data_IF_942094184663
#
_entry.id   IF_942094184663
#
_cell.length_a   1.000
_cell.length_b   1.000
_cell.length_c   1.000
_cell.angle_alpha   90.00
_cell.angle_beta   90.00
_cell.angle_gamma   90.00
#
_symmetry.space_group_name_H-M   'P 1'
#
loop_
_entity.id
_entity.type
_entity.pdbx_description
1 polymer ?
#
# COMPACT_ATOMS: atom_id res chain seq x y z
N UNK A 1 8.03 16.25 32.81
CA UNK A 1 9.32 16.30 31.71
C UNK A 1 9.68 15.01 30.84
N UNK A 2 9.51 15.24 29.43
CA UNK A 2 9.30 14.62 28.86
C UNK A 2 10.30 15.09 27.47
N UNK A 3 12.02 15.12 27.61
CA UNK A 3 12.32 15.41 26.19
C UNK A 3 12.41 13.76 25.93
N UNK A 4 12.28 13.54 24.52
CA UNK A 4 12.46 12.21 24.06
C UNK A 4 11.62 12.30 22.35
N UNK A 5 12.51 12.29 21.45
CA UNK A 5 12.26 11.95 20.04
C UNK A 5 11.19 12.57 19.18
N UNK A 6 12.00 13.41 18.24
CA UNK A 6 11.95 14.32 17.28
C UNK A 6 12.82 14.26 16.17
N UNK A 7 13.63 13.45 16.27
CA UNK A 7 15.00 13.91 15.35
C UNK A 7 15.15 12.80 14.79
N UNK A 8 14.31 11.81 14.48
CA UNK A 8 13.86 10.94 12.85
C UNK A 8 12.71 11.00 12.03
N UNK A 9 12.03 11.77 12.21
CA UNK A 9 10.76 12.33 11.41
C UNK A 9 11.13 12.98 10.35
N UNK A 10 12.22 14.62 10.37
CA UNK A 10 12.86 15.35 10.07
C UNK A 10 13.53 14.72 8.83
N UNK A 11 14.30 14.01 9.26
CA UNK A 11 15.76 13.45 8.46
C UNK A 11 15.02 12.52 7.36
N UNK A 12 13.90 11.72 7.91
CA UNK A 12 13.03 10.76 6.98
C UNK A 12 12.65 11.87 5.99
N UNK A 13 12.03 12.67 5.93
CA UNK A 13 11.34 13.95 4.98
C UNK A 13 12.07 14.28 4.08
N UNK A 14 13.51 14.88 4.53
CA UNK A 14 14.70 15.33 3.49
C UNK A 14 15.07 14.08 2.57
N UNK A 15 15.15 13.04 2.96
CA UNK A 15 15.38 11.66 2.23
C UNK A 15 14.03 11.69 1.05
N UNK A 16 12.84 11.39 1.87
CA UNK A 16 11.74 11.36 0.93
C UNK A 16 12.19 12.27 -0.07
N UNK A 17 12.11 13.71 0.15
CA UNK A 17 11.81 14.79 -0.76
C UNK A 17 13.07 14.99 -1.80
N UNK A 18 14.80 14.57 -1.75
CA UNK A 18 15.89 14.31 -2.71
C UNK A 18 15.31 13.29 -3.50
N UNK A 19 15.09 12.16 -2.80
CA UNK A 19 14.42 10.73 -3.62
C UNK A 19 13.52 11.28 -4.93
N UNK A 20 12.00 11.68 -4.69
CA UNK A 20 11.09 12.39 -4.91
C UNK A 20 11.78 13.69 -6.23
N UNK A 21 12.50 14.33 -5.61
CA UNK A 21 13.36 15.12 -7.32
C UNK A 21 14.11 14.16 -7.94
N UNK A 22 14.83 13.28 -7.64
CA UNK A 22 15.66 12.13 -8.21
C UNK A 22 14.49 11.76 -9.57
N UNK A 23 13.80 11.24 -8.72
CA UNK A 23 12.98 10.18 -9.32
C UNK A 23 12.15 11.11 -10.31
N UNK A 24 11.37 12.42 -9.75
CA UNK A 24 10.63 12.93 -11.25
C UNK A 24 11.42 13.75 -12.37
N UNK A 25 12.68 13.81 -11.65
CA UNK A 25 14.20 14.05 -13.01
C UNK A 25 14.06 13.54 -14.14
N UNK A 26 14.02 12.02 -13.16
CA UNK A 26 14.06 11.10 -13.89
C UNK A 26 12.63 10.60 -14.87
N UNK A 27 11.90 10.44 -14.69
CA UNK A 27 10.51 10.68 -15.10
C UNK A 27 10.47 11.58 -16.50
N UNK A 28 10.98 12.95 -15.83
CA UNK A 28 10.51 13.71 -17.24
C UNK A 28 11.68 13.25 -18.27
N UNK A 29 12.84 12.66 -18.10
CA UNK A 29 13.48 12.43 -19.11
C UNK A 29 13.08 11.22 -19.76
N UNK A 30 12.74 10.04 -19.28
CA UNK A 30 11.43 9.37 -19.69
C UNK A 30 10.58 9.61 -20.55
N UNK A 31 9.51 10.42 -20.22
CA UNK A 31 8.59 10.99 -20.91
C UNK A 31 9.06 11.61 -22.10
N UNK A 32 9.94 12.47 -22.25
CA UNK A 32 11.14 12.84 -23.34
C UNK A 32 11.14 12.14 -24.65
N UNK A 33 11.72 10.89 -23.24
CA UNK A 33 12.59 10.07 -24.44
C UNK A 33 11.17 9.17 -25.51
N UNK A 34 10.27 8.78 -24.61
CA UNK A 34 9.41 8.24 -24.81
C UNK A 34 8.55 8.62 -26.40
N UNK A 35 8.29 9.72 -25.99
CA UNK A 35 7.50 10.98 -27.25
C UNK A 35 8.72 10.99 -28.49
N UNK A 36 9.92 11.38 -27.98
CA UNK A 36 11.02 11.45 -28.92
C UNK A 36 11.06 10.61 -30.12
N UNK A 37 11.22 9.15 -29.29
CA UNK A 37 11.58 7.94 -29.77
C UNK A 37 10.16 7.14 -30.58
N UNK A 38 9.14 7.83 -29.89
CA UNK A 38 8.51 6.98 -30.23
C UNK A 38 7.64 5.24 -29.77
N UNK A 39 8.51 5.21 -28.59
CA UNK A 39 8.62 4.02 -28.28
C UNK A 39 7.34 3.77 -27.10
N UNK A 40 6.68 2.77 -27.23
CA UNK A 40 5.30 2.57 -26.06
C UNK A 40 6.31 1.67 -24.94
N UNK A 41 7.02 1.41 -25.58
CA UNK A 41 8.19 0.04 -24.19
C UNK A 41 8.53 1.74 -23.37
N UNK A 42 9.34 2.53 -23.50
CA UNK A 42 9.91 3.56 -22.54
C UNK A 42 8.33 4.28 -22.09
N UNK A 43 7.16 4.61 -22.61
CA UNK A 43 6.09 5.19 -22.27
C UNK A 43 5.63 4.79 -21.43
N UNK A 44 5.45 3.19 -21.64
CA UNK A 44 4.92 2.19 -20.28
C UNK A 44 6.20 1.91 -18.56
N UNK A 45 7.36 2.37 -19.19
CA UNK A 45 8.14 2.07 -17.98
C UNK A 45 7.82 3.97 -17.28
N UNK A 46 8.42 5.00 -18.06
CA UNK A 46 7.51 6.56 -17.39
C UNK A 46 6.39 6.31 -16.62
N UNK A 47 4.97 5.71 -17.51
CA UNK A 47 3.81 5.93 -16.59
C UNK A 47 4.05 5.03 -15.25
N UNK A 48 4.54 3.92 -15.34
CA UNK A 48 4.45 3.26 -13.85
C UNK A 48 5.33 4.13 -12.71
N UNK A 49 6.70 4.62 -13.76
CA UNK A 49 7.14 5.51 -12.66
C UNK A 49 6.51 6.78 -12.17
N UNK A 50 5.91 7.65 -13.15
CA UNK A 50 4.79 8.67 -13.06
C UNK A 50 4.57 8.09 -11.34
N UNK A 51 3.81 6.63 -11.07
CA UNK A 51 2.81 6.32 -10.03
C UNK A 51 3.60 6.38 -8.77
N UNK A 52 4.92 5.60 -9.11
CA UNK A 52 5.98 6.06 -8.28
C UNK A 52 6.12 7.41 -7.46
N UNK A 53 6.57 8.30 -8.43
CA UNK A 53 7.08 9.85 -8.01
C UNK A 53 5.15 10.29 -7.49
N UNK A 54 3.85 9.99 -7.93
CA UNK A 54 2.83 10.01 -7.21
C UNK A 54 2.82 9.61 -5.83
N UNK A 55 2.96 8.63 -5.34
CA UNK A 55 3.24 8.00 -4.33
C UNK A 55 4.19 8.51 -3.81
N UNK A 56 5.05 8.61 -3.70
CA UNK A 56 6.14 9.42 -2.88
C UNK A 56 5.79 10.76 -2.35
N UNK A 57 5.03 11.82 -3.30
CA UNK A 57 4.86 13.00 -3.43
C UNK A 57 3.80 13.05 -2.48
N UNK A 58 2.86 12.15 -2.52
CA UNK A 58 1.32 11.58 -1.18
C UNK A 58 1.93 11.31 -0.01
N UNK A 59 2.95 10.73 0.25
CA UNK A 59 3.70 10.09 1.40
C UNK A 59 3.95 11.08 1.89
N UNK A 60 5.40 12.21 1.34
CA UNK A 60 5.63 13.83 2.10
C UNK A 60 4.00 14.30 2.40
N UNK A 61 3.34 14.04 1.43
CA UNK A 61 2.07 15.04 1.67
C UNK A 61 1.41 14.63 3.24
N UNK A 62 1.11 13.24 3.18
CA UNK A 62 0.81 12.23 4.18
C UNK A 62 1.30 12.73 5.31
N UNK A 63 2.72 12.30 5.24
CA UNK A 63 3.65 12.60 6.91
C UNK A 63 3.22 14.34 7.11
N UNK A 64 3.25 15.06 6.09
CA UNK A 64 3.74 16.68 6.97
C UNK A 64 2.44 17.13 7.42
N UNK A 65 0.95 16.44 6.91
CA UNK A 65 -0.72 16.56 7.37
C UNK A 65 -0.72 15.56 8.41
N UNK A 66 -0.42 14.48 8.97
CA UNK A 66 -0.07 13.24 9.74
C UNK A 66 0.48 13.62 11.02
N UNK A 67 1.27 14.63 10.41
CA UNK A 67 2.27 15.30 12.26
C UNK A 67 0.83 16.16 12.80
N UNK A 68 -0.42 16.54 11.89
CA UNK A 68 -1.16 17.43 12.18
C UNK A 68 -2.14 16.92 13.57
N UNK A 69 -2.31 16.78 14.75
CA UNK A 69 -2.98 16.56 16.14
C UNK A 69 -4.26 16.37 15.30
N UNK A 70 -5.26 15.32 16.22
CA UNK A 70 -6.49 15.67 15.36
C UNK A 70 -7.18 16.29 16.18
N UNK A 71 -8.45 16.84 15.17
CA UNK A 71 -9.02 17.79 15.09
C UNK A 71 -10.82 17.54 15.41
N UNK A 72 -11.71 18.16 15.82
CA UNK A 72 -13.31 18.32 16.03
C UNK A 72 -13.77 17.75 14.77
N UNK A 73 -13.48 17.86 14.18
CA UNK A 73 -13.73 16.91 12.30
C UNK A 73 -13.42 15.45 11.88
N UNK A 74 -12.24 15.28 12.50
CA UNK A 74 -11.26 14.12 12.36
C UNK A 74 -10.50 13.35 13.58
N UNK A 75 -11.81 13.12 14.56
CA UNK A 75 -11.17 12.27 15.90
C UNK A 75 -10.32 11.18 16.00
N UNK A 76 -10.52 10.64 14.94
CA UNK A 76 -8.97 9.47 14.84
C UNK A 76 -7.99 10.03 13.78
N UNK A 77 -7.88 11.65 13.74
CA UNK A 77 -6.70 12.27 12.76
C UNK A 77 -6.73 11.91 11.81
N UNK A 78 -5.74 12.09 10.98
CA UNK A 78 -5.57 12.21 9.33
C UNK A 78 -4.73 11.09 8.90
N UNK A 79 -4.91 9.63 9.45
CA UNK A 79 -4.34 9.16 9.26
C UNK A 79 -4.50 7.88 7.83
N UNK A 80 -5.75 8.24 7.52
CA UNK A 80 -7.00 7.26 6.17
C UNK A 80 -6.17 8.38 5.11
N UNK A 81 -5.91 9.06 5.13
CA UNK A 81 -5.43 9.73 3.76
C UNK A 81 -4.29 9.32 3.02
N UNK A 82 -3.51 8.19 3.79
CA UNK A 82 -2.78 7.76 3.39
C UNK A 82 -3.11 6.37 2.61
N UNK A 83 -4.15 5.79 3.16
CA UNK A 83 -4.91 4.92 2.75
C UNK A 83 -6.07 5.01 0.94
N UNK A 84 -6.09 6.26 1.09
CA UNK A 84 -6.81 6.86 0.07
C UNK A 84 -5.96 7.54 -1.29
N UNK A 85 -4.97 8.15 -0.39
CA UNK A 85 -3.76 8.52 -1.59
C UNK A 85 -3.41 6.58 -2.33
N UNK A 86 -3.04 6.06 -1.89
CA UNK A 86 -2.78 4.68 -2.47
C UNK A 86 -3.55 4.19 -3.09
N UNK A 87 -5.11 3.74 -2.92
CA UNK A 87 -6.09 3.40 -3.51
C UNK A 87 -6.03 3.94 -4.77
N UNK A 88 -5.99 5.79 -4.60
CA UNK A 88 -6.27 6.77 -5.70
C UNK A 88 -4.82 6.22 -7.15
N UNK A 89 -3.65 6.08 -6.52
CA UNK A 89 -2.18 5.60 -6.94
C UNK A 89 -2.63 3.86 -7.58
N UNK A 90 -3.20 3.19 -6.93
CA UNK A 90 -3.39 2.11 -7.53
C UNK A 90 -4.65 2.16 -8.65
N UNK A 91 -5.55 3.05 -8.61
CA UNK A 91 -6.49 3.13 -9.85
C UNK A 91 -5.71 3.90 -10.94
N UNK A 92 -4.86 5.04 -10.55
CA UNK A 92 -4.15 5.42 -11.83
C UNK A 92 -3.45 4.52 -12.30
N UNK A 93 -2.40 3.67 -11.66
CA UNK A 93 -1.62 2.64 -12.37
C UNK A 93 -2.60 1.33 -13.44
N UNK A 94 -3.64 1.36 -12.78
CA UNK A 94 -4.62 0.34 -13.75
C UNK A 94 -5.02 1.09 -14.77
N UNK A 95 -5.25 2.22 -14.77
CA UNK A 95 -5.70 3.03 -16.09
C UNK A 95 -4.56 3.57 -17.02
N UNK A 96 -3.28 3.65 -16.32
CA UNK A 96 -2.32 3.47 -16.95
C UNK A 96 -1.78 2.50 -18.00
N UNK A 97 -1.71 0.94 -16.65
CA UNK A 97 -1.72 0.16 -17.72
C UNK A 97 -2.63 -0.68 -18.76
N UNK A 98 -4.00 -0.32 -18.40
CA UNK A 98 -4.26 -0.61 -19.60
C UNK A 98 -5.07 0.23 -20.88
N UNK A 99 -4.11 1.88 -20.55
CA UNK A 99 -3.73 1.99 -21.85
C UNK A 99 -2.97 1.87 -23.19
N UNK A 100 -1.73 1.14 -22.03
CA UNK A 100 -0.24 0.82 -22.71
C UNK A 100 -1.00 -0.57 -23.10
N UNK A 101 -1.53 -1.45 -22.93
CA UNK A 101 -2.04 -2.60 -23.21
C UNK A 101 -2.98 -2.33 -24.44
N UNK A 102 -3.66 -1.50 -24.60
CA UNK A 102 -5.00 -0.81 -25.09
C UNK A 102 -4.09 -0.20 -26.79
N UNK A 103 -3.06 0.38 -26.17
CA UNK A 103 -1.90 0.98 -27.56
C UNK A 103 -0.66 -0.38 -28.21
N UNK A 104 -0.54 -0.93 -26.79
CA UNK A 104 0.17 -2.19 -27.36
C UNK A 104 -0.17 -2.75 -28.46
N UNK A 105 -1.41 -3.44 -28.27
CA UNK A 105 -2.37 -4.23 -29.00
C UNK A 105 -2.67 -3.55 -30.38
N UNK A 106 -2.87 -1.87 -30.39
CA UNK A 106 -2.94 -1.31 -31.93
C UNK A 106 -1.91 -1.04 -32.33
N UNK A 107 -0.69 -1.08 -31.54
CA UNK A 107 0.81 -1.20 -32.19
C UNK A 107 1.08 -2.24 -33.00
N UNK A 108 0.77 -3.51 -32.81
CA UNK A 108 0.96 -5.02 -33.06
C UNK A 108 0.33 -4.80 -34.57
N UNK A 109 -1.11 -3.86 -35.06
CA UNK A 109 -1.78 -4.46 -36.38
C UNK A 109 -0.94 -3.44 -37.17
N UNK A 110 -0.36 -1.84 -36.51
CA UNK A 110 -0.01 -0.86 -37.20
C UNK A 110 1.64 -0.21 -36.63
N UNK A 111 2.51 -1.02 -36.79
CA UNK A 111 3.32 -0.80 -36.56
C UNK A 111 4.23 0.73 -36.72
N UNK A 112 4.85 1.16 -35.67
CA UNK A 112 5.49 2.50 -35.74
C UNK A 112 6.48 2.51 -36.00
N UNK A 113 7.32 3.42 -36.58
CA UNK A 113 8.82 3.51 -36.97
C UNK A 113 9.39 4.39 -35.20
N UNK A 114 9.83 3.35 -34.63
CA UNK A 114 10.46 3.25 -33.12
C UNK A 114 12.30 4.06 -32.93
N UNK A 115 12.53 4.97 -32.59
CA UNK A 115 13.87 5.40 -32.51
C UNK A 115 14.74 4.87 -31.82
N UNK A 116 14.99 3.61 -32.29
CA UNK A 116 15.80 2.48 -30.98
C UNK A 116 17.16 2.70 -30.43
N UNK A 117 18.32 3.53 -30.59
CA UNK A 117 19.20 3.86 -30.16
C UNK A 117 19.02 4.92 -28.90
N UNK A 118 17.71 6.12 -29.12
CA UNK A 118 16.99 6.78 -28.16
C UNK A 118 16.66 6.44 -27.12
N UNK A 119 16.07 4.98 -27.55
CA UNK A 119 15.53 3.97 -26.94
C UNK A 119 16.24 3.25 -25.84
N UNK A 120 17.15 2.54 -26.67
CA UNK A 120 18.50 2.22 -25.53
C UNK A 120 19.27 3.00 -24.67
N UNK A 121 19.53 4.12 -25.36
CA UNK A 121 20.23 5.50 -24.10
C UNK A 121 19.62 5.04 -22.90
N UNK A 122 17.96 5.76 -23.05
CA UNK A 122 17.20 6.15 -22.28
C UNK A 122 17.13 4.92 -21.47
N UNK A 123 16.80 3.49 -21.40
CA UNK A 123 16.49 2.35 -21.12
C UNK A 123 18.27 2.09 -20.02
N UNK A 124 19.48 2.48 -20.92
CA UNK A 124 20.47 2.18 -20.70
C UNK A 124 20.69 2.99 -18.88
N UNK A 125 20.55 4.10 -19.35
CA UNK A 125 20.39 5.13 -18.19
C UNK A 125 19.46 4.87 -16.75
N UNK A 126 18.29 4.62 -17.14
CA UNK A 126 17.52 4.03 -16.17
C UNK A 126 17.81 3.03 -15.43
N UNK A 127 18.28 1.61 -16.35
CA UNK A 127 18.77 0.78 -15.67
C UNK A 127 19.92 0.80 -14.92
N UNK A 128 20.88 1.95 -15.03
CA UNK A 128 22.04 2.17 -14.35
C UNK A 128 21.66 2.75 -12.77
N UNK A 129 20.54 4.24 -12.74
CA UNK A 129 20.03 4.13 -11.93
C UNK A 129 19.43 3.59 -10.99
N UNK A 130 18.79 2.38 -11.64
CA UNK A 130 17.73 1.62 -10.76
C UNK A 130 19.03 0.30 -10.17
N UNK A 131 20.08 -0.05 -10.68
CA UNK A 131 21.15 -0.53 -10.05
C UNK A 131 21.91 0.01 -8.68
N UNK A 132 21.97 1.75 -8.98
CA UNK A 132 22.32 1.98 -7.88
C UNK A 132 21.64 2.33 -6.47
N UNK A 133 19.86 2.17 -7.42
CA UNK A 133 19.36 2.27 -5.87
C UNK A 133 18.89 0.89 -5.11
N UNK A 134 18.83 -0.61 -6.22
CA UNK A 134 19.39 -1.80 -5.86
C UNK A 134 20.25 -1.88 -4.56
N UNK A 135 21.69 -1.57 -5.01
CA UNK A 135 23.09 -1.45 -4.45
C UNK A 135 22.57 -0.79 -2.89
N UNK A 136 22.12 0.62 -2.99
CA UNK A 136 21.75 0.81 -1.71
C UNK A 136 21.04 0.16 -0.92
N UNK A 137 19.90 0.13 -1.23
CA UNK A 137 18.82 -0.76 -0.56
C UNK A 137 19.54 -2.41 -0.14
N UNK A 138 20.50 -3.26 -0.81
CA UNK A 138 20.67 -4.12 -0.76
C UNK A 138 21.14 -4.58 0.97
N UNK A 139 22.02 -3.65 1.29
CA UNK A 139 22.40 -3.80 2.76
C UNK A 139 21.22 -3.91 3.67
N UNK A 140 19.77 -2.69 3.22
CA UNK A 140 18.86 -3.27 4.44
C UNK A 140 17.86 -3.81 4.32
N UNK A 141 17.98 -5.24 3.38
CA UNK A 141 16.71 -5.44 2.46
C UNK A 141 16.32 -7.20 3.78
N UNK A 142 17.37 -7.20 4.44
CA UNK A 142 17.26 -8.36 5.19
C UNK A 142 17.20 -8.04 6.45
N UNK A 143 16.83 -6.71 6.80
CA UNK A 143 16.70 -6.40 8.46
C UNK A 143 15.06 -5.87 8.49
N UNK A 144 14.65 -5.47 7.52
CA UNK A 144 13.83 -4.57 7.37
C UNK A 144 12.50 -5.01 6.34
N UNK A 145 11.28 -5.26 6.46
CA UNK A 145 10.57 -5.89 5.47
C UNK A 145 10.10 -4.58 4.43
N UNK A 146 9.92 -3.74 4.96
CA UNK A 146 9.64 -2.63 4.06
C UNK A 146 10.50 -2.02 3.45
N UNK A 147 12.02 -1.93 4.04
CA UNK A 147 13.11 -2.03 2.62
C UNK A 147 13.10 -3.45 2.00
N UNK A 148 12.77 -4.55 2.49
CA UNK A 148 12.69 -5.77 1.32
C UNK A 148 11.54 -5.24 0.70
N UNK A 149 10.44 -5.05 0.56
CA UNK A 149 9.39 -4.30 0.03
C UNK A 149 10.26 -3.40 -1.28
N UNK A 150 10.85 -2.37 -0.95
CA UNK A 150 11.41 -1.34 -1.92
C UNK A 150 12.69 -1.89 -2.58
N UNK A 151 13.46 -2.86 -2.10
CA UNK A 151 13.94 -3.98 -3.03
C UNK A 151 13.60 -4.74 -4.15
N UNK A 152 12.52 -5.44 -3.69
CA UNK A 152 11.68 -6.12 -4.57
C UNK A 152 10.92 -5.19 -5.76
N UNK A 153 11.03 -4.30 -5.60
CA UNK A 153 9.97 -3.30 -6.83
C UNK A 153 11.00 -2.87 -7.44
N UNK A 154 12.08 -2.47 -6.82
CA UNK A 154 14.14 -2.07 -7.48
C UNK A 154 14.18 -2.78 -8.34
N UNK A 155 13.99 -4.30 -8.30
CA UNK A 155 14.34 -5.67 -8.87
C UNK A 155 13.03 -5.70 -9.99
N UNK A 156 11.74 -5.28 -10.26
CA UNK A 156 11.02 -5.44 -11.02
C UNK A 156 11.29 -4.31 -12.08
N UNK A 157 11.23 -3.48 -11.79
CA UNK A 157 11.87 -2.13 -12.67
C UNK A 157 13.08 -2.46 -13.48
N UNK A 158 14.18 -3.16 -12.95
CA UNK A 158 15.40 -3.72 -13.72
C UNK A 158 14.96 -4.70 -14.85
N UNK A 159 14.11 -5.73 -14.32
CA UNK A 159 13.84 -6.52 -15.26
C UNK A 159 12.93 -5.81 -16.54
N UNK A 160 12.39 -4.84 -16.12
CA UNK A 160 11.53 -4.12 -17.18
C UNK A 160 12.70 -3.38 -18.24
N UNK A 161 13.30 -2.48 -17.44
CA UNK A 161 14.61 -1.80 -18.37
C UNK A 161 15.67 -2.78 -18.91
N UNK A 162 15.71 -4.38 -18.41
CA UNK A 162 16.05 -5.17 -19.35
C UNK A 162 15.19 -4.91 -20.53
N UNK A 163 13.68 -5.34 -20.20
CA UNK A 163 13.09 -5.90 -21.13
C UNK A 163 13.52 -4.94 -22.52
N UNK A 164 13.08 -3.83 -22.36
CA UNK A 164 12.97 -2.17 -22.89
C UNK A 164 14.63 -2.33 -23.39
N UNK A 165 15.57 -2.77 -23.13
CA UNK A 165 16.93 -2.99 -23.84
C UNK A 165 16.99 -4.07 -24.76
N UNK A 166 16.84 -5.21 -24.22
CA UNK A 166 16.70 -6.32 -24.86
C UNK A 166 15.78 -6.21 -26.31
N UNK A 167 14.76 -5.20 -26.14
CA UNK A 167 13.69 -5.00 -27.20
C UNK A 167 14.50 -4.01 -28.33
N UNK A 168 15.20 -2.90 -27.98
CA UNK A 168 15.75 -1.74 -28.49
C UNK A 168 17.21 -2.23 -29.52
N UNK A 169 17.79 -3.21 -28.48
CA UNK A 169 18.73 -4.44 -29.59
C UNK A 169 18.18 -5.30 -30.67
N UNK A 170 17.44 -6.07 -30.25
CA UNK A 170 16.26 -6.54 -31.36
C UNK A 170 15.95 -5.49 -32.46
N UNK A 171 15.52 -4.51 -32.36
CA UNK A 171 14.92 -3.79 -33.37
C UNK A 171 16.17 -2.70 -33.92
N UNK A 172 17.43 -2.74 -33.47
CA UNK A 172 18.69 -2.44 -33.78
C UNK A 172 18.92 -3.44 -35.26
N UNK A 173 19.31 -4.56 -35.06
CA UNK A 173 19.29 -5.90 -35.61
C UNK A 173 18.43 -6.47 -36.67
N UNK A 174 17.58 -6.31 -36.44
CA UNK A 174 16.51 -6.50 -37.37
C UNK A 174 15.60 -6.03 -38.00
N UNK A 175 15.54 -4.80 -37.37
CA UNK A 175 14.52 -3.88 -37.69
C UNK A 175 13.13 -3.98 -37.57
N UNK A 176 12.74 -5.57 -36.44
CA UNK A 176 11.36 -5.51 -35.98
C UNK A 176 10.61 -4.72 -35.22
N UNK A 177 9.91 -3.29 -35.58
CA UNK A 177 9.32 -2.59 -34.71
C UNK A 177 8.40 -2.72 -34.10
N UNK A 178 7.86 -4.03 -34.31
CA UNK A 178 6.54 -5.08 -33.50
C UNK A 178 7.17 -5.58 -31.97
N UNK A 179 8.41 -5.87 -31.90
CA UNK A 179 8.99 -5.54 -30.73
C UNK A 179 8.95 -5.12 -29.24
N UNK A 180 8.76 -3.71 -29.86
CA UNK A 180 8.42 -2.65 -28.82
C UNK A 180 7.40 -2.77 -27.91
N UNK A 181 5.61 -2.91 -28.93
CA UNK A 181 4.81 -3.27 -28.28
C UNK A 181 5.00 -4.34 -27.44
N UNK A 182 5.42 -5.60 -27.98
CA UNK A 182 5.03 -6.59 -26.95
C UNK A 182 5.55 -6.62 -25.99
N UNK A 183 7.22 -5.58 -25.48
CA UNK A 183 7.92 -5.24 -24.51
C UNK A 183 7.12 -4.63 -23.83
N UNK A 184 6.47 -3.58 -24.60
CA UNK A 184 5.49 -2.86 -23.84
C UNK A 184 4.27 -3.36 -23.05
N UNK A 185 3.64 -4.41 -23.67
CA UNK A 185 2.02 -5.17 -23.40
C UNK A 185 3.03 -6.18 -21.94
N UNK A 186 4.36 -6.79 -21.81
CA UNK A 186 4.81 -8.15 -20.81
C UNK A 186 5.07 -6.92 -20.05
N UNK A 187 5.19 -5.31 -19.86
CA UNK A 187 5.78 -4.32 -18.98
C UNK A 187 4.30 -4.44 -18.18
N UNK A 188 3.25 -4.23 -19.21
CA UNK A 188 1.58 -3.40 -18.44
C UNK A 188 1.77 -5.17 -17.73
N UNK A 189 1.23 -6.44 -18.21
CA UNK A 189 0.95 -7.32 -17.79
C UNK A 189 1.37 -7.96 -16.40
N UNK A 190 2.96 -7.40 -16.67
CA UNK A 190 3.92 -7.63 -15.14
C UNK A 190 3.37 -6.76 -13.79
N UNK A 191 2.96 -5.59 -14.13
CA UNK A 191 2.60 -4.64 -13.38
C UNK A 191 1.45 -4.71 -12.57
N UNK A 192 0.08 -4.97 -13.41
CA UNK A 192 -1.15 -5.79 -12.93
C UNK A 192 -1.40 -6.10 -11.84
N UNK A 193 -1.14 -7.00 -11.64
CA UNK A 193 -1.22 -8.38 -10.36
C UNK A 193 -0.78 -7.53 -9.37
N UNK A 194 0.17 -6.85 -8.98
CA UNK A 194 0.89 -6.27 -7.78
C UNK A 194 -0.41 -4.76 -8.10
N UNK A 195 -0.20 -4.49 -8.55
CA UNK A 195 -1.92 -2.54 -8.33
C UNK A 195 -3.09 -3.71 -7.70
N UNK A 196 -3.69 -4.52 -8.60
CA UNK A 196 -4.96 -5.23 -8.19
C UNK A 196 -4.96 -5.49 -6.57
N UNK A 197 -3.57 -6.23 -6.07
CA UNK A 197 -3.57 -6.58 -4.81
C UNK A 197 -3.33 -5.07 -4.14
N UNK A 198 -2.66 -4.07 -4.15
CA UNK A 198 -2.92 -3.06 -3.47
C UNK A 198 -3.75 -2.18 -3.24
N UNK A 199 -4.66 -1.77 -4.69
CA UNK A 199 -6.56 -1.82 -4.60
C UNK A 199 -7.04 -2.63 -3.83
N UNK A 200 -6.94 -4.13 -3.94
CA UNK A 200 -7.67 -4.80 -3.03
C UNK A 200 -7.54 -4.54 -1.64
N UNK A 201 -6.09 -4.55 -1.28
CA UNK A 201 -5.69 -4.35 0.14
C UNK A 201 -6.38 -2.52 0.75
N UNK A 202 -6.00 -1.63 0.28
CA UNK A 202 -6.55 -0.30 0.83
C UNK A 202 -7.99 -0.82 0.58
N UNK A 203 -8.50 -0.78 -0.28
CA UNK A 203 -10.03 -0.71 -0.65
C UNK A 203 -11.10 -1.77 0.92
N UNK A 204 -10.07 -2.87 0.91
CA UNK A 204 -10.57 -3.67 2.01
C UNK A 204 -10.26 -2.61 3.50
N UNK A 205 -9.14 -1.65 3.83
CA UNK A 205 -9.23 -1.08 4.81
C UNK A 205 -10.50 0.33 4.84
N UNK A 206 -10.69 0.58 3.79
CA UNK A 206 -11.64 1.76 3.49
C UNK A 206 -13.12 1.26 3.63
N UNK A 207 -12.91 -0.48 3.54
CA UNK A 207 -14.78 -0.65 3.63
C UNK A 207 -14.99 -1.25 5.27
N UNK A 208 -13.55 -0.75 5.99
CA UNK A 208 -13.77 -1.26 7.20
C UNK A 208 -13.44 -2.71 7.85
N UNK A 209 -12.97 -3.07 7.00
CA UNK A 209 -12.75 -5.28 6.63
C UNK A 209 -11.67 -5.27 8.13
N UNK A 210 -11.56 -6.29 8.24
CA UNK A 210 -10.57 -7.51 9.32
C UNK A 210 -9.39 -6.69 8.99
N UNK A 211 -8.21 -5.90 9.96
CA UNK A 211 -7.09 -5.93 9.51
C UNK A 211 -6.50 -7.22 9.32
N UNK A 212 -5.61 -7.40 8.61
CA UNK A 212 -4.33 -8.41 7.93
C UNK A 212 -3.81 -9.19 8.79
N UNK A 213 -3.82 -10.56 9.23
CA UNK A 213 -2.99 -10.89 10.64
C UNK A 213 -4.34 -11.63 11.44
N UNK A 214 -5.31 -10.82 11.89
CA UNK A 214 -6.44 -11.17 12.79
C UNK A 214 -7.30 -11.91 12.38
N UNK A 215 -7.64 -12.69 13.46
CA UNK A 215 -8.66 -13.48 13.18
C UNK A 215 -10.20 -13.19 13.78
N UNK A 216 -11.20 -12.98 13.56
CA UNK A 216 -12.31 -13.01 14.20
C UNK A 216 -12.82 -13.81 15.41
N UNK A 217 -12.63 -15.41 15.08
CA UNK A 217 -12.43 -16.28 15.72
C UNK A 217 -11.31 -16.58 16.59
N UNK A 218 -10.21 -16.32 16.71
CA UNK A 218 -8.83 -15.84 17.46
C UNK A 218 -9.51 -14.99 18.42
N UNK A 219 -9.46 -13.17 18.20
CA UNK A 219 -9.98 -12.82 19.01
C UNK A 219 -11.11 -12.84 20.10
N UNK A 220 -12.34 -13.34 19.07
CA UNK A 220 -13.14 -13.53 20.41
C UNK A 220 -12.98 -14.93 21.25
N UNK A 221 -12.22 -15.89 20.73
CA UNK A 221 -11.53 -16.75 22.09
C UNK A 221 -10.62 -16.18 22.91
N UNK A 222 -9.69 -15.08 22.77
CA UNK A 222 -9.27 -14.25 23.43
C UNK A 222 -9.68 -13.82 24.96
N UNK A 223 -11.16 -12.77 24.41
CA UNK A 223 -11.55 -12.15 25.20
C UNK A 223 -13.03 -13.28 25.58
N UNK A 224 -13.44 -14.39 25.18
CA UNK A 224 -14.17 -15.32 25.97
C UNK A 224 -13.08 -15.90 27.13
N UNK A 225 -12.07 -16.37 26.99
CA UNK A 225 -11.22 -16.70 27.62
C UNK A 225 -10.77 -16.12 28.66
N UNK A 226 -11.56 -14.81 28.91
CA UNK A 226 -10.63 -14.14 30.38
C UNK A 226 -12.11 -14.17 31.41
N UNK A 227 -11.44 -14.66 32.69
CA UNK A 227 -12.17 -14.98 33.46
C UNK A 227 -13.39 -13.76 34.29
N UNK A 228 -14.84 -14.48 34.38
CA UNK A 228 -15.93 -13.64 34.30
C UNK A 228 -16.76 -12.92 33.14
N UNK A 229 -15.95 -13.42 32.03
CA UNK A 229 -16.63 -13.08 30.87
C UNK A 229 -17.90 -14.47 30.37
N UNK A 230 -18.86 -14.15 30.19
CA UNK A 230 -19.63 -15.14 30.19
C UNK A 230 -20.47 -15.47 28.83
N UNK A 231 -20.53 -14.39 27.94
CA UNK A 231 -20.51 -13.82 26.61
C UNK A 231 -19.96 -12.78 25.55
N UNK A 232 -19.92 -12.81 24.61
CA UNK A 232 -19.12 -12.10 23.81
C UNK A 232 -20.29 -11.84 22.47
N UNK A 233 -20.54 -10.27 22.11
CA UNK A 233 -21.12 -10.07 20.94
C UNK A 233 -20.92 -8.93 20.29
N UNK A 234 -21.15 -8.48 19.70
CA UNK A 234 -21.16 -7.38 18.40
C UNK A 234 -19.87 -7.13 18.28
N UNK A 235 -18.46 -7.74 17.90
CA UNK A 235 -17.44 -8.00 18.16
C UNK A 235 -17.24 -6.91 16.03
N UNK A 236 -16.39 -6.23 16.32
CA UNK A 236 -16.10 -5.32 15.03
C UNK A 236 -14.53 -4.96 15.16
N UNK A 237 -13.94 -5.26 13.88
CA UNK A 237 -12.59 -4.95 14.15
C UNK A 237 -12.47 -4.17 12.69
N UNK A 238 -11.32 -3.26 12.96
CA UNK A 238 -11.13 -2.00 11.88
C UNK A 238 -9.89 -1.86 11.58
N UNK A 239 -9.39 -1.29 10.62
CA UNK A 239 -7.80 -0.52 10.50
C UNK A 239 -8.46 0.95 10.37
N UNK A 240 -7.53 2.11 11.20
CA UNK A 240 -7.96 3.34 10.31
C UNK A 240 -6.52 3.51 9.49
N UNK A 241 -5.39 2.76 9.72
CA UNK A 241 -4.10 2.37 8.78
C UNK A 241 -3.36 1.09 8.89
N UNK A 242 -2.46 0.73 8.27
CA UNK A 242 -1.85 -0.65 8.35
C UNK A 242 -1.34 -0.82 9.87
N UNK A 243 -0.95 -0.14 10.53
CA UNK A 243 -0.21 -0.46 11.63
C UNK A 243 -1.59 0.07 13.17
N UNK A 244 -2.71 0.65 12.64
CA UNK A 244 -3.63 0.78 13.65
C UNK A 244 -4.72 0.71 13.48
N UNK A 245 -4.69 -0.51 14.54
CA UNK A 245 -6.24 -1.40 14.75
C UNK A 245 -7.04 -1.07 15.59
N UNK A 246 -8.25 -0.92 15.72
CA UNK A 246 -9.18 -0.90 16.36
C UNK A 246 -10.32 -1.52 16.75
N UNK A 247 -10.82 -1.67 17.87
CA UNK A 247 -11.70 -2.64 18.27
C UNK A 247 -13.28 -2.26 18.53
N UNK A 248 -14.34 -3.24 18.50
CA UNK A 248 -15.59 -2.54 19.37
C UNK A 248 -16.27 -3.90 19.66
N UNK A 249 -16.51 -4.06 21.09
CA UNK A 249 -17.32 -5.06 21.42
C UNK A 249 -17.93 -5.33 22.34
N UNK A 250 -19.14 -6.16 22.24
CA UNK A 250 -20.54 -6.21 23.92
C UNK A 250 -19.49 -7.37 24.50
N UNK A 251 -19.81 -7.31 25.92
CA UNK A 251 -19.33 -8.21 26.38
C UNK A 251 -20.17 -8.22 27.97
N UNK A 252 -20.79 -9.76 28.02
CA UNK A 252 -21.86 -10.03 29.24
C UNK A 252 -20.94 -10.89 30.59
N UNK A 253 -20.74 -10.27 31.24
CA UNK A 253 -20.31 -10.65 32.65
C UNK A 253 -20.97 -11.72 33.42
N UNK A 254 -20.56 -12.52 34.12
CA UNK A 254 -21.15 -13.36 35.30
C UNK A 254 -22.13 -12.92 36.42
N UNK A 255 -22.73 -13.04 37.06
CA UNK A 255 -23.95 -11.85 37.77
C UNK A 255 -22.79 -12.18 39.29
N UNK A 256 -22.78 -10.75 39.60
CA UNK A 256 -21.81 -10.60 40.82
C UNK A 256 -20.20 -10.25 40.47
N UNK A 257 -20.36 -10.50 39.74
CA UNK A 257 -18.55 -9.95 38.89
C UNK A 257 -18.53 -8.40 38.78
N UNK A 258 -17.25 -7.77 39.22
CA UNK A 258 -17.05 -6.30 39.20
C UNK A 258 -16.80 -6.31 37.81
N UNK A 259 -17.18 -5.36 36.73
CA UNK A 259 -17.66 -4.83 35.89
C UNK A 259 -15.95 -4.13 35.16
N UNK A 260 -15.58 -3.40 36.22
CA UNK A 260 -14.27 -2.90 35.98
C UNK A 260 -13.28 -3.19 35.47
N UNK A 261 -12.96 -4.64 36.36
CA UNK A 261 -11.77 -5.02 36.28
C UNK A 261 -11.84 -6.46 34.92
N UNK A 262 -12.73 -7.19 34.84
CA UNK A 262 -13.16 -7.90 33.59
C UNK A 262 -12.66 -6.79 32.57
N UNK A 263 -13.21 -5.72 32.38
CA UNK A 263 -13.11 -4.66 31.22
C UNK A 263 -11.64 -4.36 30.90
N UNK A 264 -10.76 -4.27 31.91
CA UNK A 264 -9.47 -3.88 32.01
C UNK A 264 -8.79 -5.25 31.76
N UNK A 265 -9.22 -6.42 32.20
CA UNK A 265 -8.22 -7.89 31.86
C UNK A 265 -8.90 -7.88 30.30
N UNK A 266 -9.49 -8.10 29.63
CA UNK A 266 -9.83 -7.90 28.30
C UNK A 266 -9.36 -6.98 27.36
N UNK A 267 -9.25 -5.48 27.39
CA UNK A 267 -8.25 -4.74 26.92
C UNK A 267 -6.85 -4.86 26.80
N UNK A 268 -6.25 -5.29 28.24
CA UNK A 268 -5.36 -6.16 28.38
C UNK A 268 -4.46 -7.48 27.75
N UNK A 269 -5.42 -8.09 27.47
CA UNK A 269 -5.44 -9.38 26.74
C UNK A 269 -5.42 -9.22 25.21
N UNK A 270 -6.15 -7.89 24.71
CA UNK A 270 -6.29 -7.54 23.28
C UNK A 270 -5.36 -6.83 22.94
N UNK A 271 -4.47 -6.18 23.58
CA UNK A 271 -3.20 -5.39 23.32
C UNK A 271 -1.98 -6.24 23.26
N UNK A 272 -1.55 -7.14 24.60
CA UNK A 272 -1.19 -8.22 24.78
C UNK A 272 -0.66 -9.45 23.63
N UNK A 273 -1.97 -10.09 23.07
CA UNK A 273 -1.72 -10.68 22.26
C UNK A 273 -2.16 -10.68 20.59
N UNK A 274 -2.74 -9.03 20.22
CA UNK A 274 -3.15 -8.98 19.13
C UNK A 274 -2.61 -7.68 18.95
N UNK A 275 -2.30 -6.84 19.64
CA UNK A 275 -1.68 -5.59 19.27
C UNK A 275 -3.19 -4.62 19.09
N UNK A 276 -3.74 -5.06 19.72
CA UNK A 276 -5.32 -3.70 19.53
C UNK A 276 -5.07 -2.54 20.66
N UNK A 277 -4.42 -1.88 20.73
CA UNK A 277 -4.22 -0.53 21.24
C UNK A 277 -5.32 0.47 21.65
N UNK A 278 -6.38 0.03 21.18
CA UNK A 278 -7.66 1.16 20.86
C UNK A 278 -8.95 -0.14 20.72
N UNK A 279 -9.46 -0.13 22.17
CA UNK A 279 -10.35 -0.91 22.17
C UNK A 279 -11.50 -0.05 22.65
N UNK A 280 -13.09 -0.11 22.29
CA UNK A 280 -14.06 -0.28 23.45
C UNK A 280 -14.63 -1.61 23.74
N UNK A 281 -14.49 -1.52 25.03
CA UNK A 281 -15.63 -2.85 25.54
C UNK A 281 -17.10 -2.00 26.12
N UNK A 282 -18.09 -2.44 25.56
CA UNK A 282 -19.83 -1.97 26.68
C UNK A 282 -19.72 -3.42 27.11
N UNK A 283 -19.52 -3.40 28.89
CA UNK A 283 -20.42 -4.16 29.63
C UNK A 283 -21.40 -4.26 29.60
N UNK A 284 -21.92 -5.19 29.50
CA UNK A 284 -23.68 -6.17 29.99
C UNK A 284 -24.11 -6.87 30.86
N UNK A 285 -24.90 -6.46 32.00
CA UNK A 285 -25.34 -7.49 32.54
C UNK A 285 -26.30 -8.44 32.41
N UNK A 286 -26.34 -9.94 32.61
CA UNK A 286 -27.79 -10.74 33.08
C UNK A 286 -27.72 -12.14 32.00
N UNK A 287 -28.23 -12.87 31.74
CA UNK A 287 -27.87 -13.98 31.32
C UNK A 287 -27.58 -13.91 29.78
N UNK A 288 -28.72 -12.66 29.34
CA UNK A 288 -28.64 -12.63 27.21
C UNK A 288 -28.00 -11.03 27.28
N UNK A 289 -27.21 -10.42 28.22
CA UNK A 289 -27.00 -9.26 27.84
C UNK A 289 -28.22 -7.78 27.49
N UNK A 290 -27.63 -6.74 27.43
CA UNK A 290 -28.85 -5.62 26.55
C UNK A 290 -29.89 -5.93 25.39
N UNK A 291 -30.90 -6.96 25.48
CA UNK A 291 -31.43 -7.20 24.23
C UNK A 291 -32.20 -6.05 23.74
N UNK A 292 -32.31 -5.00 24.40
CA UNK A 292 -32.92 -3.57 24.06
C UNK A 292 -32.19 -2.48 23.43
N UNK A 293 -30.97 -2.73 23.47
CA UNK A 293 -30.37 -2.06 22.99
C UNK A 293 -30.00 -1.86 21.59
N UNK A 294 -30.15 -0.30 21.05
CA UNK A 294 -30.41 -0.08 19.30
C UNK A 294 -28.97 -0.20 18.78
N UNK A 295 -28.97 -1.25 18.49
CA UNK A 295 -27.72 -2.11 17.96
C UNK A 295 -27.68 -3.71 17.33
N UNK A 296 -27.77 -3.97 15.66
CA UNK A 296 -27.48 -5.26 15.31
C UNK A 296 -27.88 -6.10 15.89
N UNK A 297 -29.39 -6.99 16.00
CA UNK A 297 -29.17 -8.33 16.96
C UNK A 297 -29.02 -9.44 15.38
N UNK A 298 -29.04 -10.37 16.29
CA UNK A 298 -28.69 -11.67 15.94
C UNK A 298 -28.46 -12.32 14.58
N UNK A 299 -27.50 -11.43 14.10
CA UNK A 299 -27.48 -12.07 12.70
C UNK A 299 -25.64 -12.66 12.94
N UNK A 300 -25.55 -14.14 13.02
CA UNK A 300 -24.39 -14.06 13.18
C UNK A 300 -23.41 -14.30 11.52
N UNK A 301 -22.69 -13.86 11.30
CA UNK A 301 -21.80 -12.96 10.60
C UNK A 301 -21.13 -14.54 10.26
N UNK A 302 -21.46 -15.03 9.01
CA UNK A 302 -21.65 -16.32 8.17
C UNK A 302 -19.99 -16.31 7.57
#
# INVERSE_FOLDING_TARGET
MSEGHSHGASASSKRLAIALALTTTFLVAEVIGAIVFKSLALLSDAAHMMTDVAALAIALAAIKIGERASDDLRTFGYRRFEILAATFNAVLLFLVAGYVLYEGILRLFSPEPVGSTGMLIVAAFGLGVNLISMRLLAGGADTSLNVKGAYLEVWADLLGSIGVIGGALVIMTTGWTWVDPIVAIGIGLWVLPRTWILLKNTTHILLEGVPKGLSMSAVRATIAAVPGVTDVHDLHLWGVSSDDVNASVHLVIAEGQPPEPVRFAVLTKLDEVHGIEHATVQVELGPDGDKTGPGHGDTPHA
#
